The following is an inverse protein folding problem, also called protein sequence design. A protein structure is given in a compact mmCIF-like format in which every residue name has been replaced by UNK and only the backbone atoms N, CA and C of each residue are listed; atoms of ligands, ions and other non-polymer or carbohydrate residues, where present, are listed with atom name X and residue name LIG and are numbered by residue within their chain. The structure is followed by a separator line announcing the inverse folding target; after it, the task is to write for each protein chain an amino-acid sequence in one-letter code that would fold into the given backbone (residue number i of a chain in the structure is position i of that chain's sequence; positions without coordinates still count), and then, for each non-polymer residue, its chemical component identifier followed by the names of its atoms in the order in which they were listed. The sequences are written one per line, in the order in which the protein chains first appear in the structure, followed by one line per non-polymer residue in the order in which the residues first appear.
data_IF_342859411226
#
_entry.id   IF_342859411226
#
_cell.length_a   1.000
_cell.length_b   1.000
_cell.length_c   1.000
_cell.angle_alpha   90.00
_cell.angle_beta   90.00
_cell.angle_gamma   90.00
#
_symmetry.space_group_name_H-M   'P 1'
#
loop_
_entity.id
_entity.type
_entity.pdbx_description
1 polymer ?
#
# COMPACT_ATOMS: atom_id res chain seq x y z
N UNK A 1 7.41 14.94 6.59
CA UNK A 1 6.26 13.92 7.05
C UNK A 1 4.39 15.08 6.12
N UNK A 2 4.46 14.53 5.52
CA UNK A 2 3.07 15.22 4.29
C UNK A 2 1.68 14.60 5.42
N UNK A 3 1.79 13.89 6.13
CA UNK A 3 0.43 13.20 6.50
C UNK A 3 0.23 13.06 8.02
N UNK A 4 -0.41 13.02 8.43
CA UNK A 4 -0.76 12.79 10.00
C UNK A 4 -0.58 11.75 10.63
N UNK A 5 1.13 11.66 11.53
CA UNK A 5 0.92 10.31 12.17
C UNK A 5 0.54 9.36 13.17
N UNK A 6 -0.49 9.79 13.62
CA UNK A 6 -1.37 9.34 14.41
C UNK A 6 -2.51 8.12 13.42
N UNK A 7 -2.14 8.09 12.19
CA UNK A 7 -3.24 7.32 11.64
C UNK A 7 -2.91 5.79 11.26
N UNK A 8 -3.32 4.88 11.89
CA UNK A 8 -2.86 3.29 11.89
C UNK A 8 -2.88 3.44 10.27
N UNK A 9 -1.82 2.82 9.58
CA UNK A 9 -0.89 2.28 7.92
C UNK A 9 -0.03 3.56 7.51
N UNK A 10 -0.62 5.13 7.77
CA UNK A 10 -0.25 5.92 6.94
C UNK A 10 1.41 5.67 6.33
N UNK A 11 2.29 5.28 6.89
CA UNK A 11 3.71 5.00 7.09
C UNK A 11 3.90 4.25 6.85
N UNK A 12 3.48 2.51 6.60
CA UNK A 12 3.78 1.32 6.18
C UNK A 12 4.18 0.97 4.82
N UNK A 13 4.74 1.80 3.72
CA UNK A 13 5.52 1.48 2.79
C UNK A 13 6.50 2.66 2.56
N UNK A 14 7.05 2.45 1.52
CA UNK A 14 8.42 3.31 1.31
C UNK A 14 8.35 4.61 1.07
N UNK A 15 7.28 4.97 0.56
CA UNK A 15 7.09 6.22 0.99
C UNK A 15 7.30 7.07 2.13
N UNK A 16 7.37 6.28 3.56
CA UNK A 16 7.52 7.13 4.63
C UNK A 16 9.27 7.31 4.55
N UNK A 17 10.10 6.36 3.54
CA UNK A 17 11.97 6.58 3.30
C UNK A 17 12.12 7.77 2.34
N UNK A 18 11.07 8.43 1.01
CA UNK A 18 11.16 9.43 0.95
C UNK A 18 10.28 10.61 1.69
N UNK A 19 9.63 10.68 2.13
CA UNK A 19 9.27 11.59 3.31
C UNK A 19 10.26 12.17 4.19
N UNK A 20 11.26 11.69 4.64
CA UNK A 20 12.39 11.36 5.27
C UNK A 20 13.74 12.55 5.26
N UNK A 21 13.50 12.36 3.33
CA UNK A 21 14.23 13.20 2.79
C UNK A 21 13.38 14.32 2.03
N UNK A 22 12.42 14.59 2.26
CA UNK A 22 11.33 16.12 2.15
C UNK A 22 11.09 15.28 0.51
N UNK A 23 11.19 14.36 -0.01
CA UNK A 23 10.44 13.88 -1.44
C UNK A 23 9.07 13.86 -1.30
N UNK A 24 8.74 14.52 -2.40
CA UNK A 24 7.15 13.91 -2.20
C UNK A 24 6.78 12.59 -3.40
N UNK A 25 5.91 12.04 -2.42
CA UNK A 25 5.86 10.78 -2.50
C UNK A 25 4.32 10.22 -1.99
N UNK A 26 3.57 9.45 -2.75
CA UNK A 26 2.27 8.68 -2.40
C UNK A 26 2.08 7.38 -2.57
N UNK A 27 1.57 6.56 -1.85
CA UNK A 27 1.32 5.53 -1.75
C UNK A 27 -0.23 5.27 -2.23
N UNK A 28 -0.67 4.63 -2.99
CA UNK A 28 -1.76 4.17 -4.06
C UNK A 28 -1.99 2.91 -3.36
N UNK A 29 -2.92 2.15 -2.30
CA UNK A 29 -3.21 0.61 -2.00
C UNK A 29 -4.49 0.65 -1.83
N UNK A 30 -4.61 -0.71 -2.17
CA UNK A 30 -5.91 -1.56 -1.20
C UNK A 30 -5.93 -1.95 0.53
N UNK A 31 -4.88 -1.77 0.57
CA UNK A 31 -4.73 -2.23 2.15
C UNK A 31 -4.33 -3.29 2.19
N UNK A 32 -3.29 -4.20 1.70
CA UNK A 32 -3.50 -5.32 0.94
C UNK A 32 -3.30 -6.68 2.76
N UNK A 33 -3.16 -5.76 3.64
CA UNK A 33 -3.03 -6.30 4.92
C UNK A 33 -4.10 -6.36 5.33
N UNK A 34 -4.57 -5.63 5.40
CA UNK A 34 -6.19 -5.20 5.95
C UNK A 34 -6.85 -6.33 5.49
N UNK A 35 -7.05 -6.64 4.25
CA UNK A 35 -7.77 -7.39 3.11
C UNK A 35 -7.88 -8.99 3.04
N UNK A 36 -6.43 -8.71 2.67
CA UNK A 36 -5.65 -10.36 2.15
C UNK A 36 -4.98 -11.09 3.63
N UNK A 37 -6.01 -11.97 4.29
CA UNK A 37 -5.86 -13.03 5.11
C UNK A 37 -4.73 -14.00 5.32
N UNK A 38 -4.10 -14.00 3.87
CA UNK A 38 -2.85 -14.30 3.38
C UNK A 38 -1.23 -13.94 3.16
N UNK A 39 -1.87 -12.39 3.77
CA UNK A 39 -1.01 -11.35 3.43
C UNK A 39 0.30 -12.27 4.21
N UNK A 40 1.75 -12.04 3.42
CA UNK A 40 3.05 -12.72 3.98
C UNK A 40 2.80 -14.38 4.74
N UNK A 41 1.63 -14.81 3.62
CA UNK A 41 1.86 -16.29 3.88
C UNK A 41 2.07 -17.19 2.34
N UNK A 42 1.85 -18.30 2.15
CA UNK A 42 2.12 -18.99 1.06
C UNK A 42 0.72 -19.00 -0.13
N UNK A 43 -0.47 -18.57 0.98
CA UNK A 43 -1.21 -18.42 0.47
C UNK A 43 -1.43 -16.90 -0.57
N UNK A 44 -0.81 -16.41 -0.58
CA UNK A 44 -0.50 -14.66 -1.19
C UNK A 44 -0.42 -14.80 -2.76
N UNK A 45 -1.94 -15.63 -3.39
CA UNK A 45 -1.71 -15.95 -4.57
C UNK A 45 -2.52 -14.85 -5.48
N UNK A 46 -2.02 -14.66 -6.87
CA UNK A 46 -2.62 -14.26 -7.94
C UNK A 46 -4.33 -13.90 -7.98
N UNK A 47 -5.15 -15.18 -7.49
CA UNK A 47 -6.54 -15.25 -7.72
C UNK A 47 -7.67 -14.23 -6.58
N UNK A 48 -6.03 -13.99 -5.64
CA UNK A 48 -6.84 -13.04 -4.68
C UNK A 48 -7.13 -11.97 -5.71
N UNK A 49 -6.39 -11.44 -6.26
CA UNK A 49 -6.63 -9.77 -7.11
C UNK A 49 -7.43 -9.66 -7.34
N UNK A 50 -7.84 -7.95 -7.19
CA UNK A 50 -8.71 -7.92 -8.04
C UNK A 50 -8.53 -7.00 -9.15
N UNK A 51 -8.26 -7.40 -10.38
CA UNK A 51 -7.67 -7.60 -12.34
C UNK A 51 -8.37 -5.99 -12.48
N UNK A 52 -9.54 -6.15 -12.53
CA UNK A 52 -10.21 -4.75 -12.85
C UNK A 52 -9.64 -3.30 -11.86
N UNK A 53 -9.85 -3.45 -10.59
CA UNK A 53 -9.40 -2.71 -9.97
C UNK A 53 -7.90 -1.95 -10.42
N UNK A 54 -7.32 -3.06 -10.21
CA UNK A 54 -5.29 -2.98 -10.53
C UNK A 54 -5.39 -1.97 -12.16
N UNK A 55 -6.24 -2.59 -12.91
CA UNK A 55 -6.33 -1.74 -14.76
C UNK A 55 -6.63 -0.48 -14.30
N UNK A 56 -7.27 -0.06 -13.64
CA UNK A 56 -7.66 1.28 -13.19
C UNK A 56 -6.49 2.46 -12.38
N UNK A 57 -5.51 1.52 -11.83
CA UNK A 57 -4.40 2.29 -11.51
C UNK A 57 -3.22 2.19 -12.51
N UNK A 58 -3.05 1.34 -13.39
CA UNK A 58 -2.22 1.38 -14.30
C UNK A 58 -2.05 2.03 -15.98
N UNK A 59 -3.37 2.69 -16.03
CA UNK A 59 -3.57 3.51 -16.76
C UNK A 59 -3.34 5.39 -16.55
#
# INVERSE_FOLDING_TARGET
MNAPWFIPGIDFSDHLNYWQHDIPAVMITDTAFYRNKQYHLPGDTADRLNYQKMAQMAL
#
